data_IF_666443269540
#
_entry.id   IF_666443269540
#
_cell.length_a   1.000
_cell.length_b   1.000
_cell.length_c   1.000
_cell.angle_alpha   90.00
_cell.angle_beta   90.00
_cell.angle_gamma   90.00
#
_symmetry.space_group_name_H-M   'P 1'
#
loop_
_entity.id
_entity.type
_entity.pdbx_description
1 polymer ?
#
# COMPACT_ATOMS: atom_id res chain seq x y z
N UNK A 1 -12.13 12.23 23.37
CA UNK A 1 -11.58 10.61 22.98
C UNK A 1 -11.11 10.44 21.40
N UNK A 2 -10.21 10.29 21.71
CA UNK A 2 -9.39 9.55 20.38
C UNK A 2 -10.12 8.29 20.06
N UNK A 3 -11.05 8.32 18.82
CA UNK A 3 -11.50 6.71 18.70
C UNK A 3 -10.39 5.61 17.66
N UNK A 4 -9.97 4.85 18.63
CA UNK A 4 -8.96 3.86 18.64
C UNK A 4 -9.58 3.34 16.77
N UNK A 5 -8.87 3.55 16.23
CA UNK A 5 -9.06 2.99 14.69
C UNK A 5 -8.63 1.97 14.61
N UNK A 6 -9.26 0.65 15.46
CA UNK A 6 -9.14 -0.31 14.91
C UNK A 6 -9.37 -0.97 13.73
N UNK A 7 -8.07 -1.68 13.08
CA UNK A 7 -7.75 -1.91 11.76
C UNK A 7 -7.31 -3.54 11.92
N UNK A 8 -8.39 -4.24 11.22
CA UNK A 8 -8.66 -5.92 11.14
C UNK A 8 -8.01 -6.16 10.06
N UNK A 9 -7.57 -7.73 10.12
CA UNK A 9 -7.32 -8.55 9.15
C UNK A 9 -7.71 -9.95 9.53
N UNK A 10 -8.62 -10.36 8.49
CA UNK A 10 -9.36 -11.84 7.98
C UNK A 10 -8.12 -12.62 7.17
N UNK A 11 -7.68 -13.93 8.38
CA UNK A 11 -6.34 -14.46 7.64
C UNK A 11 -6.67 -15.28 6.49
N UNK A 12 -8.18 -15.87 6.81
CA UNK A 12 -8.13 -16.74 5.75
C UNK A 12 -8.96 -16.35 4.13
N UNK A 13 -9.35 -15.43 4.57
CA UNK A 13 -9.46 -14.48 2.96
C UNK A 13 -8.25 -13.95 2.81
N UNK A 14 -7.47 -13.39 3.67
CA UNK A 14 -6.56 -12.41 3.09
C UNK A 14 -7.41 -10.65 2.81
N UNK A 15 -8.20 -10.48 4.03
CA UNK A 15 -8.82 -9.29 3.64
C UNK A 15 -8.37 -8.34 4.60
N UNK A 16 -7.54 -7.22 4.71
CA UNK A 16 -7.57 -6.33 5.55
C UNK A 16 -8.59 -5.02 5.01
N UNK A 17 -9.47 -4.64 6.72
CA UNK A 17 -10.51 -4.19 6.51
C UNK A 17 -10.32 -2.92 7.93
N UNK A 18 -10.57 -1.66 7.71
CA UNK A 18 -10.98 -0.93 8.75
C UNK A 18 -12.30 -0.80 9.22
N UNK A 19 -13.05 -2.36 8.53
CA UNK A 19 -14.32 -1.99 9.14
C UNK A 19 -14.58 -3.30 10.48
N UNK A 20 -15.16 -3.08 11.18
CA UNK A 20 -15.97 -3.60 12.75
C UNK A 20 -16.34 -5.46 11.94
N UNK A 21 -15.99 -6.36 12.12
CA UNK A 21 -16.31 -7.56 11.62
C UNK A 21 -17.32 -8.33 12.55
N UNK A 22 -17.51 -7.90 13.74
CA UNK A 22 -18.78 -8.14 14.41
C UNK A 22 -19.75 -7.80 13.83
N UNK A 23 -20.28 -6.90 13.30
CA UNK A 23 -21.26 -5.98 12.49
C UNK A 23 -21.57 -7.18 11.04
N UNK A 24 -22.71 -8.39 11.32
CA UNK A 24 -22.72 -9.26 10.46
C UNK A 24 -23.24 -8.83 9.15
N UNK A 25 -23.49 -7.70 8.38
CA UNK A 25 -24.13 -6.85 7.59
C UNK A 25 -22.77 -6.52 7.55
N UNK A 26 -21.87 -5.92 8.25
CA UNK A 26 -20.56 -5.74 7.26
C UNK A 26 -19.94 -7.07 6.81
N UNK A 27 -19.49 -7.55 7.61
CA UNK A 27 -19.29 -8.97 7.42
C UNK A 27 -19.41 -9.76 6.12
N UNK A 28 -20.66 -9.79 6.02
CA UNK A 28 -21.76 -10.56 4.31
C UNK A 28 -21.30 -9.81 3.02
N UNK A 29 -20.88 -8.55 3.44
CA UNK A 29 -20.88 -7.40 2.37
C UNK A 29 -19.07 -7.39 2.41
N UNK A 30 -18.34 -7.59 2.84
CA UNK A 30 -16.90 -7.97 2.96
C UNK A 30 -16.65 -9.69 2.03
N UNK A 31 -17.67 -10.57 2.62
CA UNK A 31 -17.21 -12.16 1.87
C UNK A 31 -17.91 -11.66 0.61
N UNK A 32 -19.18 -11.37 0.10
CA UNK A 32 -19.28 -11.12 -1.06
C UNK A 32 -18.47 -10.50 -1.78
N UNK A 33 -17.99 -9.28 -1.42
CA UNK A 33 -17.69 -8.56 -2.45
C UNK A 33 -15.81 -9.14 -2.87
N UNK A 34 -15.25 -10.12 -1.80
CA UNK A 34 -14.19 -10.81 -1.57
C UNK A 34 -14.48 -11.43 -2.47
N UNK A 35 -15.74 -12.68 -2.78
CA UNK A 35 -15.46 -13.78 -3.76
C UNK A 35 -15.96 -13.04 -5.72
N UNK A 36 -16.39 -12.07 -5.18
CA UNK A 36 -16.75 -11.20 -6.57
C UNK A 36 -15.62 -11.01 -7.12
N UNK A 37 -14.25 -10.24 -6.59
CA UNK A 37 -13.33 -9.58 -7.22
C UNK A 37 -12.06 -10.64 -7.28
N UNK A 38 -12.02 -11.42 -6.55
CA UNK A 38 -11.28 -12.46 -6.88
C UNK A 38 -11.41 -13.49 -7.69
N UNK A 39 -12.93 -13.98 -8.24
CA UNK A 39 -12.76 -14.37 -9.43
C UNK A 39 -12.86 -13.33 -10.50
N UNK A 40 -12.88 -11.99 -10.65
CA UNK A 40 -12.13 -11.04 -11.54
C UNK A 40 -10.66 -11.36 -11.97
N UNK A 41 -10.10 -10.92 -10.48
CA UNK A 41 -8.51 -11.06 -10.35
C UNK A 41 -8.35 -12.40 -11.21
N UNK A 42 -8.75 -13.87 -10.81
CA UNK A 42 -8.72 -15.25 -11.73
C UNK A 42 -8.79 -15.07 -12.83
N UNK A 43 -9.65 -13.97 -13.73
CA UNK A 43 -10.04 -14.09 -15.01
C UNK A 43 -8.91 -13.33 -15.76
N UNK A 44 -7.82 -12.56 -15.10
CA UNK A 44 -7.21 -10.78 -15.74
C UNK A 44 -5.82 -11.30 -15.22
N UNK A 45 -5.36 -12.06 -14.11
CA UNK A 45 -4.16 -11.94 -13.73
C UNK A 45 -4.21 -13.40 -12.68
N UNK A 46 -3.94 -14.10 -12.86
CA UNK A 46 -3.99 -15.55 -12.15
C UNK A 46 -2.91 -15.54 -11.71
N UNK A 47 -1.21 -15.25 -11.80
CA UNK A 47 -0.54 -15.75 -11.23
C UNK A 47 0.13 -14.37 -9.96
N UNK A 48 -0.85 -13.53 -9.93
CA UNK A 48 -0.45 -12.56 -8.80
C UNK A 48 -1.61 -13.00 -7.40
N UNK A 49 -2.23 -14.12 -7.74
CA UNK A 49 -3.28 -14.55 -6.31
C UNK A 49 -2.71 -14.42 -5.03
N UNK A 50 -1.72 -15.52 -5.61
CA UNK A 50 -1.13 -15.78 -4.29
C UNK A 50 0.22 -14.96 -3.27
N UNK A 51 0.16 -14.17 -4.15
CA UNK A 51 1.20 -13.06 -3.43
C UNK A 51 0.55 -11.78 -2.70
N UNK A 52 -0.96 -11.51 -3.80
CA UNK A 52 -1.88 -10.51 -3.25
C UNK A 52 -3.06 -11.01 -1.39
N UNK A 53 -2.70 -9.59 -1.50
CA UNK A 53 -4.07 -8.97 -0.49
C UNK A 53 -5.33 -7.90 -1.05
N UNK A 54 -6.32 -8.44 -0.57
CA UNK A 54 -7.32 -7.47 -0.75
C UNK A 54 -7.75 -6.69 0.57
N UNK A 55 -7.54 -4.87 0.22
CA UNK A 55 -8.39 -4.07 1.41
C UNK A 55 -9.60 -3.88 0.54
N UNK A 56 -10.91 -3.86 1.92
CA UNK A 56 -11.88 -3.15 1.62
C UNK A 56 -12.40 -2.58 2.62
N UNK A 57 -12.89 -1.55 2.13
CA UNK A 57 -13.81 -0.38 3.36
C UNK A 57 -14.90 -0.37 2.76
N UNK A 58 -16.22 -0.77 3.77
CA UNK A 58 -17.49 -0.77 3.83
C UNK A 58 -18.02 0.60 4.05
N UNK A 59 -18.45 1.60 3.98
CA UNK A 59 -18.83 2.75 3.85
C UNK A 59 -20.27 3.15 4.10
N UNK A 60 -20.81 2.96 5.03
CA UNK A 60 -22.76 3.42 5.08
C UNK A 60 -23.03 4.91 4.39
N UNK A 61 -23.03 5.09 3.19
CA UNK A 61 -23.56 6.27 2.87
C UNK A 61 -25.07 6.81 3.36
N UNK A 62 -25.85 5.95 3.51
CA UNK A 62 -27.16 6.48 3.96
C UNK A 62 -27.96 5.28 4.52
N UNK A 63 -29.25 5.06 4.99
CA UNK A 63 -29.91 3.63 5.67
C UNK A 63 -29.72 2.85 4.56
N UNK A 64 -30.03 3.12 3.10
CA UNK A 64 -29.72 1.90 2.35
C UNK A 64 -29.22 1.79 1.03
N UNK A 65 -27.89 3.42 1.08
CA UNK A 65 -27.12 3.21 0.40
C UNK A 65 -25.33 2.71 1.26
N UNK A 66 -24.92 1.50 0.65
CA UNK A 66 -23.86 1.18 1.06
C UNK A 66 -22.53 1.33 -0.11
N UNK A 67 -21.56 2.27 -0.26
CA UNK A 67 -20.51 2.38 -1.06
C UNK A 67 -19.38 1.49 -0.25
N UNK A 68 -19.10 0.82 -1.24
CA UNK A 68 -17.45 -0.08 -0.82
C UNK A 68 -16.19 0.10 -1.73
N UNK A 69 -15.16 0.70 -0.75
CA UNK A 69 -14.04 0.83 -1.81
C UNK A 69 -13.01 -0.35 -1.89
N UNK A 70 -12.03 -0.37 -2.43
CA UNK A 70 -11.16 -1.11 -3.06
C UNK A 70 -10.07 -1.17 -3.53
N UNK A 71 -9.05 -2.08 -3.03
CA UNK A 71 -7.71 -1.76 -4.01
C UNK A 71 -6.97 -3.63 -3.60
N UNK A 72 -6.43 -4.18 -4.13
CA UNK A 72 -5.45 -5.15 -4.31
C UNK A 72 -3.85 -4.62 -3.71
N UNK A 73 -3.31 -5.29 -2.81
CA UNK A 73 -1.87 -5.70 -2.34
C UNK A 73 -0.94 -6.88 -2.97
N UNK A 74 -0.09 -5.70 -3.91
CA UNK A 74 1.08 -6.90 -4.07
C UNK A 74 2.09 -6.60 -3.36
N UNK A 75 2.37 -8.02 -2.61
CA UNK A 75 3.25 -8.23 -1.58
C UNK A 75 4.72 -8.20 -2.48
N UNK A 76 5.15 -8.84 -3.31
CA UNK A 76 5.83 -9.67 -4.34
C UNK A 76 6.45 -8.27 -4.79
N UNK A 77 5.86 -7.25 -5.30
CA UNK A 77 6.23 -6.36 -6.30
C UNK A 77 6.20 -4.75 -5.44
N UNK A 78 5.54 -5.37 -4.01
CA UNK A 78 5.21 -3.73 -3.03
C UNK A 78 4.57 -2.36 -4.06
N UNK A 79 3.52 -3.43 -4.33
CA UNK A 79 2.49 -2.33 -5.28
C UNK A 79 1.03 -3.05 -4.68
N UNK A 80 0.03 -1.06 -5.01
CA UNK A 80 -1.26 -1.78 -4.74
C UNK A 80 -2.00 -1.31 -6.18
N UNK A 81 -2.54 -2.17 -6.68
CA UNK A 81 -3.57 -2.13 -8.09
C UNK A 81 -5.01 -2.15 -8.16
N UNK A 82 -5.86 -2.52 -8.96
CA UNK A 82 -7.07 -3.07 -9.06
C UNK A 82 -7.02 -3.69 -10.34
N UNK A 83 -8.35 -4.02 -10.28
CA UNK A 83 -8.81 -5.49 -11.63
C UNK A 83 -8.94 -5.08 -12.49
N UNK A 84 -10.10 -3.88 -12.37
CA UNK A 84 -10.43 -2.80 -13.17
C UNK A 84 -9.67 -1.73 -13.90
N UNK A 85 -9.32 -1.35 -15.16
CA UNK A 85 -8.62 -0.40 -15.44
C UNK A 85 -8.98 1.03 -14.90
N UNK A 86 -8.40 1.87 -14.76
CA UNK A 86 -8.15 3.37 -13.54
C UNK A 86 -7.74 3.91 -14.04
N UNK A 87 -8.43 5.21 -14.86
CA UNK A 87 -7.73 6.35 -14.72
C UNK A 87 -7.09 6.95 -13.68
N UNK A 88 -5.43 7.70 -13.77
CA UNK A 88 -4.81 8.54 -13.01
C UNK A 88 -5.85 9.55 -12.41
N UNK A 89 -7.10 10.14 -13.06
CA UNK A 89 -7.50 11.39 -12.44
C UNK A 89 -8.68 10.85 -11.19
N UNK A 90 -9.05 9.39 -11.70
CA UNK A 90 -9.93 8.59 -10.47
C UNK A 90 -9.08 8.61 -9.42
N UNK A 91 -7.76 8.77 -9.31
CA UNK A 91 -7.13 8.80 -8.31
C UNK A 91 -6.65 9.61 -7.76
N UNK A 92 -7.26 11.13 -8.62
CA UNK A 92 -6.41 12.03 -7.72
C UNK A 92 -4.95 12.16 -8.01
N UNK A 93 -4.61 11.38 -9.05
CA UNK A 93 -3.17 11.50 -9.63
C UNK A 93 -3.11 12.37 -11.20
N UNK A 94 -2.23 13.19 -11.57
CA UNK A 94 -2.09 13.39 -12.60
C UNK A 94 -1.92 12.23 -14.02
N UNK A 95 -2.74 12.72 -14.86
CA UNK A 95 -2.06 11.77 -16.34
C UNK A 95 -0.55 11.67 -16.01
N UNK A 96 -0.40 9.79 -16.27
CA UNK A 96 0.72 9.49 -16.15
C UNK A 96 1.42 8.57 -17.11
N UNK A 97 2.71 9.05 -18.14
CA UNK A 97 2.40 8.14 -19.54
C UNK A 97 3.24 6.91 -19.36
N UNK A 98 4.08 6.89 -18.14
CA UNK A 98 5.15 5.62 -18.14
C UNK A 98 4.72 4.89 -16.86
N UNK A 99 5.08 3.88 -17.16
CA UNK A 99 4.63 2.88 -16.39
C UNK A 99 5.46 2.77 -14.83
N UNK A 100 6.46 3.16 -15.17
CA UNK A 100 7.75 3.66 -13.70
C UNK A 100 6.76 4.93 -13.27
N UNK A 101 7.02 5.97 -13.78
CA UNK A 101 5.97 6.90 -12.80
C UNK A 101 5.00 6.48 -12.09
N UNK A 102 3.71 5.92 -12.59
CA UNK A 102 2.95 4.70 -11.77
C UNK A 102 3.33 4.27 -11.03
N UNK A 103 4.34 3.10 -11.19
CA UNK A 103 4.58 2.73 -9.99
C UNK A 103 5.36 3.52 -9.25
N UNK A 104 6.08 4.84 -9.30
CA UNK A 104 6.65 5.17 -8.02
C UNK A 104 5.69 6.14 -7.47
N UNK A 105 4.57 6.44 -8.13
CA UNK A 105 3.60 6.96 -7.33
C UNK A 105 2.39 6.18 -6.17
N UNK A 106 2.71 4.50 -6.71
CA UNK A 106 1.72 3.80 -5.86
C UNK A 106 2.55 2.79 -5.06
N UNK A 107 3.72 3.28 -4.73
CA UNK A 107 4.67 2.92 -3.90
C UNK A 107 4.77 3.29 -2.49
N UNK A 108 4.42 4.34 -2.22
CA UNK A 108 4.21 5.23 -1.32
C UNK A 108 3.17 4.38 -0.91
N UNK A 109 2.11 4.46 -1.29
CA UNK A 109 0.24 4.01 -1.06
C UNK A 109 0.42 2.34 -0.37
N UNK A 110 1.62 1.34 -0.89
CA UNK A 110 1.62 0.41 -0.46
C UNK A 110 2.15 0.33 0.82
N UNK A 111 3.14 1.10 1.22
CA UNK A 111 4.37 1.10 2.58
C UNK A 111 2.76 1.85 3.47
N UNK A 112 1.81 2.95 3.18
CA UNK A 112 1.33 3.44 3.94
C UNK A 112 -0.04 2.32 4.24
N UNK A 113 -0.12 1.34 3.27
CA UNK A 113 -1.51 0.06 3.75
C UNK A 113 -0.36 -0.80 4.66
N UNK A 114 0.66 -0.70 4.11
CA UNK A 114 1.89 -1.74 5.13
C UNK A 114 1.48 -1.43 6.54
N UNK A 115 1.53 -0.06 7.01
CA UNK A 115 1.74 0.91 8.01
C UNK A 115 0.56 0.62 8.71
N UNK A 116 -0.64 0.87 7.75
CA UNK A 116 -2.22 0.69 8.32
C UNK A 116 -2.59 -1.22 8.75
N UNK A 117 -1.63 -1.76 8.29
CA UNK A 117 -1.95 -3.72 8.03
C UNK A 117 -0.81 -4.40 8.46
N UNK A 118 0.06 -3.80 9.46
CA UNK A 118 1.22 -4.57 9.74
C UNK A 118 1.12 -5.90 10.03
N UNK A 119 -0.15 -6.41 10.95
CA UNK A 119 -0.08 -7.36 12.17
C UNK A 119 -0.37 -8.67 11.40
N UNK A 120 -0.17 -9.14 10.10
CA UNK A 120 -0.23 -10.39 9.36
C UNK A 120 1.15 -10.58 8.50
N UNK A 121 2.16 -9.25 8.56
CA UNK A 121 3.30 -9.09 7.69
C UNK A 121 4.65 -9.77 7.97
N UNK A 122 5.52 -10.51 7.86
CA UNK A 122 6.99 -10.78 8.22
C UNK A 122 7.81 -9.66 7.78
N UNK A 123 8.28 -9.63 8.28
CA UNK A 123 9.62 -8.82 8.39
C UNK A 123 10.52 -9.65 7.38
N UNK A 124 10.48 -8.74 5.98
CA UNK A 124 11.33 -9.55 4.82
C UNK A 124 12.87 -9.50 5.35
N UNK A 125 13.93 -9.85 5.19
CA UNK A 125 14.96 -9.71 5.24
C UNK A 125 15.62 -8.64 3.96
N UNK A 126 14.84 -8.63 2.62
CA UNK A 126 15.41 -8.27 1.61
C UNK A 126 14.79 -7.06 1.54
N UNK A 127 14.01 -6.68 2.50
CA UNK A 127 13.31 -5.35 2.62
C UNK A 127 14.12 -4.43 3.53
N UNK A 128 14.59 -5.26 4.47
CA UNK A 128 15.50 -4.21 5.72
C UNK A 128 17.13 -3.74 5.14
N UNK A 129 17.64 -5.14 4.25
CA UNK A 129 18.98 -4.31 3.57
C UNK A 129 18.70 -3.76 2.60
N UNK A 130 17.15 -3.57 1.68
CA UNK A 130 17.43 -2.47 0.96
C UNK A 130 17.50 -0.78 1.92
N UNK A 131 16.46 -0.88 2.58
CA UNK A 131 16.31 0.53 3.07
C UNK A 131 17.61 0.69 4.12
N UNK A 132 18.25 -0.24 4.59
CA UNK A 132 19.62 0.60 4.81
C UNK A 132 20.95 0.25 3.88
N UNK A 133 20.87 -0.21 2.37
CA UNK A 133 21.27 0.31 1.70
C UNK A 133 21.21 1.87 1.10
N UNK A 134 19.85 2.35 1.24
CA UNK A 134 19.15 3.36 1.21
C UNK A 134 19.84 4.50 2.19
N UNK A 135 19.57 4.31 3.23
CA UNK A 135 20.12 4.94 4.28
C UNK A 135 21.37 5.56 4.50
N UNK A 136 22.53 4.02 3.85
CA UNK A 136 23.60 4.66 3.98
C UNK A 136 24.38 5.44 2.73
N UNK A 137 23.95 5.04 1.88
CA UNK A 137 23.75 5.56 0.15
C UNK A 137 23.39 7.52 1.06
N UNK A 138 22.48 7.81 1.71
CA UNK A 138 22.07 8.90 2.04
C UNK A 138 22.88 9.63 3.05
N UNK A 139 23.82 8.60 3.63
CA UNK A 139 25.15 9.02 4.49
C UNK A 139 26.04 9.93 3.29
N UNK A 140 26.49 8.77 2.23
CA UNK A 140 27.79 9.08 1.22
C UNK A 140 26.88 10.65 0.50
N UNK A 141 25.91 10.03 -0.36
CA UNK A 141 25.46 11.31 -0.57
C UNK A 141 25.70 12.65 -0.06
N UNK A 142 25.01 12.84 1.00
CA UNK A 142 25.09 14.26 1.72
C UNK A 142 26.68 14.46 2.84
N UNK A 143 27.74 13.58 2.47
CA UNK A 143 28.83 14.13 2.61
C UNK A 143 29.49 14.07 1.36
N UNK A 144 29.28 13.83 0.15
CA UNK A 144 30.12 14.05 -1.25
C UNK A 144 28.55 14.78 -1.98
N UNK A 145 27.93 15.27 -1.43
CA UNK A 145 26.85 16.33 -2.26
C UNK A 145 26.18 17.15 -1.12
N UNK A 146 26.56 18.44 -0.37
CA UNK A 146 26.25 19.10 0.67
C UNK A 146 24.54 19.82 -0.04
N UNK A 147 23.44 19.37 0.07
CA UNK A 147 22.44 19.71 -0.29
C UNK A 147 21.54 19.10 -1.17
N UNK A 148 22.19 17.47 -1.23
CA UNK A 148 21.04 16.83 -2.12
C UNK A 148 19.77 16.98 -1.96
N UNK A 149 19.13 16.24 -2.83
CA UNK A 149 18.25 16.00 -2.60
C UNK A 149 17.22 15.04 -2.04
N UNK A 150 18.32 13.88 -1.22
CA UNK A 150 18.52 12.76 -0.27
C UNK A 150 16.94 13.34 0.74
N UNK A 151 16.09 12.55 1.25
CA UNK A 151 14.98 13.58 2.32
C UNK A 151 15.54 13.59 3.33
N UNK A 152 16.67 12.34 3.86
CA UNK A 152 16.81 12.64 5.38
C UNK A 152 18.20 13.01 5.49
N UNK A 153 18.81 13.92 6.40
CA UNK A 153 20.10 14.51 6.37
C UNK A 153 20.86 13.28 7.39
N UNK A 154 22.05 13.72 6.90
CA UNK A 154 23.60 12.34 7.28
C UNK A 154 22.79 12.00 8.84
N UNK A 155 22.39 12.90 9.83
CA UNK A 155 22.41 12.46 11.13
C UNK A 155 21.06 11.57 11.31
N UNK A 156 20.04 11.76 10.72
CA UNK A 156 18.75 11.15 10.45
C UNK A 156 19.33 9.69 9.98
N UNK A 157 19.77 9.15 9.33
CA UNK A 157 20.04 8.06 8.49
C UNK A 157 20.92 7.46 9.17
N UNK A 158 22.01 7.74 9.97
CA UNK A 158 22.95 7.37 11.21
C UNK A 158 21.97 6.83 12.43
N UNK A 159 21.10 7.89 12.62
CA UNK A 159 19.94 7.22 13.86
C UNK A 159 19.03 6.68 13.65
N UNK A 160 18.48 6.29 12.31
CA UNK A 160 17.61 5.10 11.60
C UNK A 160 18.82 4.09 11.74
N UNK A 161 20.01 4.17 11.19
CA UNK A 161 20.47 2.75 11.14
C UNK A 161 20.92 2.10 12.52
N UNK A 162 21.51 2.82 13.54
CA UNK A 162 21.53 2.76 14.81
C UNK A 162 19.76 2.31 15.47
N UNK A 163 18.56 3.07 15.35
CA UNK A 163 17.69 1.78 15.58
C UNK A 163 17.32 0.51 15.06
N UNK A 164 17.86 0.78 13.94
CA UNK A 164 17.78 -1.18 12.99
C UNK A 164 18.60 -1.89 13.42
N UNK A 165 19.54 -1.83 13.78
CA UNK A 165 20.98 -2.52 13.99
C UNK A 165 20.60 -2.87 16.06
N UNK A 166 19.90 -1.88 16.94
CA UNK A 166 19.48 -2.29 17.75
C UNK A 166 17.68 -3.29 17.69
N UNK A 167 17.63 -3.68 16.66
CA UNK A 167 16.22 -4.70 16.50
C UNK A 167 16.97 -5.87 16.17
N UNK A 168 18.29 -6.35 15.45
CA UNK A 168 19.09 -7.31 15.27
C UNK A 168 19.13 -8.31 16.67
N UNK A 169 19.02 -7.88 17.72
CA UNK A 169 18.95 -8.53 18.63
C UNK A 169 18.26 -9.45 19.15
N UNK A 170 17.97 -10.60 19.28
CA UNK A 170 17.02 -11.66 19.18
C UNK A 170 15.81 -11.16 20.39
N UNK A 171 15.03 -10.88 20.15
CA UNK A 171 13.84 -10.56 21.13
C UNK A 171 12.47 -11.17 19.99
N UNK A 172 12.09 -11.99 20.83
CA UNK A 172 10.64 -12.56 20.17
C UNK A 172 9.21 -11.64 20.65
N UNK A 173 8.61 -11.93 19.95
CA UNK A 173 7.25 -11.20 20.23
C UNK A 173 7.17 -9.72 19.93
N UNK A 174 6.90 -8.40 20.94
CA UNK A 174 6.32 -7.72 21.14
C UNK A 174 7.56 -6.60 20.24
N UNK A 175 8.93 -7.18 20.15
CA UNK A 175 10.28 -6.01 19.91
C UNK A 175 10.34 -6.32 17.94
N UNK A 176 9.49 -7.45 17.50
CA UNK A 176 9.45 -7.54 16.35
C UNK A 176 8.58 -7.18 15.41
N UNK A 177 7.38 -6.73 15.97
CA UNK A 177 6.19 -5.95 15.40
C UNK A 177 6.45 -4.37 15.75
N UNK A 178 7.22 -3.91 16.84
CA UNK A 178 7.61 -2.41 16.96
C UNK A 178 8.55 -2.37 15.52
N UNK A 179 10.03 -3.22 15.41
CA UNK A 179 10.83 -2.89 14.38
C UNK A 179 10.42 -3.02 13.14
N UNK A 180 9.06 -3.66 12.76
CA UNK A 180 8.45 -3.71 11.22
C UNK A 180 7.67 -2.59 11.23
N UNK A 181 6.87 -1.75 12.64
CA UNK A 181 6.40 -0.60 12.30
C UNK A 181 7.27 0.53 11.64
N UNK A 182 8.74 0.56 12.54
CA UNK A 182 9.37 1.51 12.39
C UNK A 182 9.99 1.43 10.73
N UNK A 183 10.68 -0.19 10.46
CA UNK A 183 10.58 -0.04 9.60
C UNK A 183 9.94 0.08 7.77
N UNK A 184 8.65 0.11 8.12
CA UNK A 184 7.82 0.36 7.10
C UNK A 184 7.74 1.15 7.32
N UNK A 185 7.26 2.24 8.26
CA UNK A 185 7.46 4.13 8.78
C UNK A 185 8.60 4.75 7.41
N UNK A 186 9.90 4.13 8.10
CA UNK A 186 10.62 4.77 7.42
C UNK A 186 10.84 4.72 5.51
N UNK A 187 10.75 3.22 5.35
CA UNK A 187 9.81 2.70 4.02
C UNK A 187 9.18 4.34 3.58
N UNK A 188 7.89 4.41 4.01
CA UNK A 188 7.03 5.32 3.28
C UNK A 188 7.37 6.50 3.15
N UNK A 189 8.17 7.23 4.43
CA UNK A 189 9.07 8.47 4.22
C UNK A 189 9.72 8.77 2.99
N UNK A 190 11.03 7.13 2.65
CA UNK A 190 12.10 7.57 1.43
C UNK A 190 11.08 7.66 0.55
N UNK A 191 9.89 6.50 0.12
CA UNK A 191 9.17 6.31 -0.95
C UNK A 191 8.64 7.81 -1.29
N UNK A 192 7.67 8.47 -0.28
CA UNK A 192 7.23 9.87 0.01
C UNK A 192 8.35 10.65 -0.91
N UNK A 193 9.28 10.57 -0.57
CA UNK A 193 10.15 12.10 -0.88
C UNK A 193 11.04 11.51 -2.63
N UNK A 194 10.85 10.41 -2.70
CA UNK A 194 11.58 10.09 -4.06
C UNK A 194 10.19 10.28 -5.04
N UNK A 195 8.85 9.96 -4.92
CA UNK A 195 7.79 10.71 -5.26
C UNK A 195 7.44 12.12 -5.39
N UNK A 196 7.62 12.35 -4.24
CA UNK A 196 7.15 14.28 -3.74
C UNK A 196 8.46 15.60 -5.09
N UNK A 197 8.76 14.10 -5.71
CA UNK A 197 9.09 15.95 -6.81
C UNK A 197 8.34 15.78 -8.16
N UNK A 198 6.59 16.20 -7.58
CA UNK A 198 5.43 16.78 -7.73
C UNK A 198 4.56 16.07 -6.91
N UNK A 199 3.65 16.96 -6.47
CA UNK A 199 2.20 16.81 -5.61
C UNK A 199 1.68 15.82 -4.78
N UNK A 200 1.64 16.27 -3.97
CA UNK A 200 0.34 15.27 -2.64
C UNK A 200 -0.87 15.45 -2.91
N UNK A 201 -1.01 13.92 -2.99
CA UNK A 201 -2.57 13.23 -2.36
C UNK A 201 -2.31 12.18 -2.65
N UNK A 202 -2.61 11.33 -1.27
CA UNK A 202 -2.28 10.06 -0.73
C UNK A 202 -3.83 9.52 -1.44
N UNK A 203 -3.58 8.20 -1.87
CA UNK A 203 -4.55 7.43 -2.75
C UNK A 203 -5.36 6.45 -2.14
N UNK A 204 -4.82 5.95 -0.67
CA UNK A 204 -5.46 5.45 0.13
C UNK A 204 -7.03 5.52 0.21
N UNK A 205 -8.04 4.81 -0.24
CA UNK A 205 -9.28 5.10 -0.19
C UNK A 205 -10.14 4.93 -1.29
N UNK A 206 -9.63 4.23 -2.06
CA UNK A 206 -10.09 4.40 -3.53
C UNK A 206 -10.73 3.27 -4.43
N UNK A 207 -11.70 3.95 -4.94
CA UNK A 207 -12.80 3.68 -6.01
C UNK A 207 -14.11 3.05 -5.65
N UNK A 208 -15.04 3.34 -5.35
CA UNK A 208 -16.17 2.41 -5.41
C UNK A 208 -16.79 1.56 -6.03
N UNK A 209 -17.12 0.60 -5.29
CA UNK A 209 -17.69 -0.39 -5.59
C UNK A 209 -19.13 -0.64 -6.67
N UNK A 210 -19.74 0.68 -6.16
CA UNK A 210 -21.24 0.82 -6.56
C UNK A 210 -21.59 0.42 -7.76
N UNK A 211 -23.11 0.23 -7.74
CA UNK A 211 -23.66 -0.60 -9.01
C UNK A 211 -23.40 0.12 -10.62
N UNK A 212 -23.02 1.10 -10.21
CA UNK A 212 -22.86 2.34 -11.77
C UNK A 212 -21.62 2.56 -12.29
N UNK A 213 -20.51 1.90 -11.88
CA UNK A 213 -18.92 1.89 -12.41
C UNK A 213 -18.61 0.87 -13.71
N UNK A 214 -20.43 1.26 -14.60
CA UNK A 214 -20.06 0.78 -15.83
C UNK A 214 -20.05 2.50 -17.05
N UNK A 215 -19.13 2.69 -17.15
CA UNK A 215 -18.92 4.08 -17.59
C UNK A 215 -17.78 3.23 -18.54
N UNK A 216 -17.81 3.03 -19.76
CA UNK A 216 -16.97 2.67 -20.94
C UNK A 216 -17.47 4.02 -21.70
N UNK A 217 -15.71 4.52 -21.65
CA UNK A 217 -15.50 5.02 -22.64
C UNK A 217 -13.82 5.66 -22.08
N UNK A 218 -12.67 5.65 -23.15
CA UNK A 218 -12.54 5.15 -24.32
C UNK A 218 -11.62 3.78 -24.24
N UNK A 219 -11.60 3.14 -24.69
CA UNK A 219 -10.07 1.76 -25.35
C UNK A 219 -9.20 2.69 -26.21
N UNK A 220 -8.14 3.42 -26.13
CA UNK A 220 -7.22 3.37 -27.17
C UNK A 220 -5.88 3.55 -26.51
N UNK A 221 -5.61 2.91 -25.48
CA UNK A 221 -4.03 2.61 -25.58
C UNK A 221 -3.92 0.92 -24.85
N UNK A 222 -2.74 0.14 -26.00
CA UNK A 222 -2.95 -1.23 -25.95
C UNK A 222 -3.60 -2.23 -26.65
N UNK A 223 -3.10 -2.07 -28.27
CA UNK A 223 -3.50 -3.15 -28.94
C UNK A 223 -1.66 -3.36 -28.80
N UNK A 224 -1.48 -4.56 -28.66
CA UNK A 224 0.03 -5.04 -28.58
C UNK A 224 0.26 -5.94 -29.81
N UNK A 225 1.26 -5.64 -30.23
CA UNK A 225 2.05 -6.19 -31.84
C UNK A 225 2.26 -7.59 -31.01
N UNK A 226 1.90 -8.43 -32.11
CA UNK A 226 2.12 -10.28 -31.56
C UNK A 226 4.09 -10.18 -31.42
#
# INVERSE_FOLDING_TARGET
MKELNVRMYQRTRRIATPNDPRDQGILDTLFAYHDKLKKSLYATARDRIHHSELYLNVMRTSTEDTEVRYYWVDHSTCQIFWVEDIRCSALGLPELDSEADIKSRLTPEYWTHVEYFPMHLPVKQEVEDAITGILRHGCVDNMTSPGSTFPFSEVECRQYLEVFDGFKCPYEGHSLSTAQKSLHTVWLLASNAVAAQGYRNAVIGAIPLTSTFLARVGVDVFSFPS
#
